data_IF_559068087186
#
_entry.id   IF_559068087186
#
_cell.length_a   1.000
_cell.length_b   1.000
_cell.length_c   1.000
_cell.angle_alpha   90.00
_cell.angle_beta   90.00
_cell.angle_gamma   90.00
#
_symmetry.space_group_name_H-M   'P 1'
#
loop_
_entity.id
_entity.type
_entity.pdbx_description
1 polymer ?
#
# COMPACT_ATOMS: atom_id res chain seq x y z
N UNK A 1 12.27 -15.50 9.06
CA UNK A 1 11.62 -16.28 7.98
C UNK A 1 11.49 -15.29 6.88
N UNK A 2 11.65 -15.45 5.82
CA UNK A 2 11.72 -14.30 4.85
C UNK A 2 10.19 -14.87 3.96
N UNK A 3 9.73 -13.37 3.74
CA UNK A 3 8.40 -13.39 3.06
C UNK A 3 8.06 -14.41 2.00
N UNK A 4 9.19 -14.97 1.32
CA UNK A 4 9.02 -15.58 0.57
C UNK A 4 8.59 -17.11 1.09
N UNK A 5 9.07 -17.94 2.38
CA UNK A 5 9.32 -18.65 2.58
C UNK A 5 8.15 -19.08 3.43
N UNK A 6 7.69 -18.14 3.93
CA UNK A 6 6.48 -18.31 4.45
C UNK A 6 5.05 -18.11 3.59
N UNK A 7 5.14 -17.14 2.47
CA UNK A 7 4.11 -17.52 1.22
C UNK A 7 4.25 -18.98 0.67
N UNK A 8 5.24 -19.53 0.12
CA UNK A 8 5.26 -20.90 -0.45
C UNK A 8 4.50 -22.23 0.94
N UNK A 9 4.68 -21.75 2.25
CA UNK A 9 4.36 -22.59 3.42
C UNK A 9 3.01 -22.67 3.13
N UNK A 10 2.19 -21.58 3.12
CA UNK A 10 0.86 -20.80 3.07
C UNK A 10 0.21 -21.51 2.10
N UNK A 11 1.31 -21.07 0.83
CA UNK A 11 0.38 -22.14 -0.55
C UNK A 11 1.14 -22.62 -1.39
N UNK A 12 1.40 -23.90 -1.46
CA UNK A 12 2.27 -24.65 -1.33
C UNK A 12 2.50 -24.59 -3.70
N UNK A 13 1.13 -24.78 -3.92
CA UNK A 13 1.32 -24.34 -5.53
C UNK A 13 1.59 -23.30 -5.99
N UNK A 14 2.15 -21.83 -5.30
CA UNK A 14 2.31 -20.61 -5.66
C UNK A 14 3.90 -21.10 -6.47
N UNK A 15 3.70 -20.64 -7.50
CA UNK A 15 5.23 -20.43 -8.00
C UNK A 15 5.65 -19.47 -7.86
N UNK A 16 6.55 -18.80 -6.60
CA UNK A 16 7.43 -18.14 -6.98
C UNK A 16 8.93 -17.96 -7.87
N UNK A 17 8.29 -17.30 -8.54
CA UNK A 17 9.70 -17.61 -9.90
C UNK A 17 11.26 -16.80 -9.57
N UNK A 18 11.13 -15.34 -8.76
CA UNK A 18 12.04 -14.46 -8.26
C UNK A 18 11.73 -13.65 -7.20
N UNK A 19 12.90 -12.96 -6.57
CA UNK A 19 12.58 -12.19 -5.78
C UNK A 19 13.24 -11.20 -5.64
N UNK A 20 13.37 -9.46 -4.99
CA UNK A 20 14.63 -8.70 -4.79
C UNK A 20 14.05 -8.21 -3.76
N UNK A 21 15.31 -7.99 -2.98
CA UNK A 21 14.75 -6.31 -1.87
C UNK A 21 14.34 -5.43 -2.30
N UNK A 22 13.62 -3.87 -1.88
CA UNK A 22 13.30 -2.90 -2.48
C UNK A 22 14.38 -2.25 -2.34
N UNK A 23 15.72 -2.02 -2.21
CA UNK A 23 16.41 -1.44 -1.78
C UNK A 23 17.93 -1.12 -2.97
N UNK A 24 17.71 -1.72 -3.87
CA UNK A 24 18.60 -1.62 -5.27
C UNK A 24 18.60 0.09 -5.76
N UNK A 25 20.02 -0.14 -6.06
CA UNK A 25 20.35 1.34 -7.11
C UNK A 25 20.13 1.43 -8.30
N UNK A 26 19.94 -0.07 -9.08
CA UNK A 26 20.38 -0.02 -9.94
C UNK A 26 19.03 -0.89 -10.80
N UNK A 27 17.78 0.11 -11.43
CA UNK A 27 16.66 -0.75 -11.74
C UNK A 27 16.26 -0.93 -13.28
N UNK A 28 17.28 -0.73 -14.02
CA UNK A 28 17.43 -1.71 -15.25
C UNK A 28 17.90 -3.52 -15.15
N UNK A 29 19.13 -3.34 -13.92
CA UNK A 29 19.39 -5.01 -13.14
C UNK A 29 18.41 -5.66 -12.79
N UNK A 30 17.36 -5.12 -12.30
CA UNK A 30 16.00 -5.33 -11.43
C UNK A 30 15.17 -5.77 -13.16
N UNK A 31 15.04 -5.21 -13.93
CA UNK A 31 14.44 -4.95 -14.47
C UNK A 31 13.92 -6.21 -15.76
N UNK A 32 14.99 -6.15 -15.84
CA UNK A 32 16.61 -7.41 -16.68
C UNK A 32 16.10 -8.63 -16.35
N UNK A 33 16.06 -8.81 -14.69
CA UNK A 33 15.97 -9.93 -13.86
C UNK A 33 14.40 -10.21 -13.58
N UNK A 34 13.39 -9.58 -13.42
CA UNK A 34 12.41 -9.50 -13.91
C UNK A 34 11.72 -10.45 -15.33
N UNK A 35 11.95 -9.65 -16.23
CA UNK A 35 11.82 -10.09 -17.34
C UNK A 35 11.81 -11.43 -17.83
N UNK A 36 13.59 -11.89 -17.56
CA UNK A 36 14.46 -13.02 -17.02
C UNK A 36 13.09 -14.10 -16.86
N UNK A 37 12.91 -13.70 -15.62
CA UNK A 37 11.79 -14.85 -14.90
C UNK A 37 10.90 -15.03 -16.30
N UNK A 38 10.28 -14.68 -16.79
CA UNK A 38 8.84 -14.71 -17.07
C UNK A 38 7.29 -14.63 -16.26
N UNK A 39 7.74 -13.75 -15.06
CA UNK A 39 6.73 -13.83 -14.35
C UNK A 39 5.35 -13.05 -14.87
N UNK A 40 3.86 -13.67 -14.43
CA UNK A 40 3.01 -13.10 -15.22
C UNK A 40 2.60 -11.91 -14.35
N UNK A 41 2.95 -11.92 -12.53
CA UNK A 41 2.71 -10.86 -11.75
C UNK A 41 3.36 -10.70 -10.80
N UNK A 42 3.69 -9.05 -10.73
CA UNK A 42 4.56 -8.41 -10.44
C UNK A 42 3.94 -8.11 -8.79
N UNK A 43 4.17 -7.95 -8.03
CA UNK A 43 4.40 -7.31 -6.97
C UNK A 43 5.23 -6.32 -6.32
N UNK A 44 5.64 -5.01 -5.96
CA UNK A 44 6.11 -4.41 -5.50
C UNK A 44 5.80 -3.67 -4.28
N UNK A 45 6.77 -4.14 -3.21
CA UNK A 45 6.82 -3.66 -2.05
C UNK A 45 7.85 -2.28 -1.56
N UNK A 46 7.59 -1.33 -2.37
CA UNK A 46 8.80 -0.32 -1.81
C UNK A 46 7.75 0.88 -0.88
N UNK A 47 7.14 0.43 -0.42
CA UNK A 47 5.80 1.43 0.03
C UNK A 47 5.69 2.75 -1.08
N UNK A 48 4.52 3.21 -0.29
CA UNK A 48 4.01 4.74 -1.20
C UNK A 48 4.04 5.79 -1.02
N UNK A 49 5.02 6.84 -1.33
CA UNK A 49 4.56 6.71 -2.64
C UNK A 49 5.65 6.09 -4.18
N UNK A 50 6.77 5.81 -3.48
CA UNK A 50 7.77 5.24 -4.07
C UNK A 50 7.61 4.21 -4.95
N UNK A 51 6.84 2.94 -4.66
CA UNK A 51 6.39 2.02 -5.58
C UNK A 51 5.16 2.79 -6.78
N UNK A 52 4.89 2.83 -6.25
CA UNK A 52 3.92 3.98 -7.50
C UNK A 52 4.70 4.41 -8.66
N UNK A 53 5.56 4.92 -8.35
CA UNK A 53 6.46 6.18 -8.75
C UNK A 53 7.68 5.38 -9.57
N UNK A 54 7.83 3.80 -9.11
CA UNK A 54 8.78 2.96 -9.82
C UNK A 54 8.02 2.69 -10.64
N UNK A 55 6.98 2.15 -10.80
CA UNK A 55 5.94 1.18 -11.63
C UNK A 55 6.04 1.94 -12.83
N UNK A 56 5.34 3.30 -12.46
CA UNK A 56 4.99 4.38 -13.44
C UNK A 56 6.14 4.53 -14.34
N UNK A 57 7.02 4.70 -13.91
CA UNK A 57 8.64 5.44 -14.75
C UNK A 57 8.75 4.03 -15.58
N UNK A 58 8.99 2.47 -14.62
CA UNK A 58 9.46 1.52 -16.18
C UNK A 58 8.08 0.95 -16.55
N UNK A 59 7.09 1.34 -16.65
CA UNK A 59 6.18 0.28 -17.23
C UNK A 59 6.75 -0.16 -18.46
N UNK A 60 6.48 0.79 -19.25
CA UNK A 60 7.05 0.12 -20.83
C UNK A 60 8.34 -0.97 -21.20
N UNK A 61 9.23 -1.14 -19.70
CA UNK A 61 10.19 -2.13 -19.90
C UNK A 61 10.14 -3.13 -19.16
N UNK A 62 8.55 -3.11 -18.35
CA UNK A 62 8.70 -4.32 -17.22
C UNK A 62 7.21 -5.39 -18.40
N UNK A 63 8.15 -6.44 -18.60
CA UNK A 63 7.20 -7.35 -19.47
C UNK A 63 6.32 -8.56 -18.22
N UNK A 64 5.71 -8.09 -17.71
CA UNK A 64 4.17 -9.00 -16.84
C UNK A 64 2.98 -8.73 -17.41
N UNK A 65 2.12 -9.49 -17.08
CA UNK A 65 0.67 -9.11 -17.01
C UNK A 65 0.16 -8.30 -16.39
N UNK A 66 0.61 -8.05 -14.72
CA UNK A 66 0.13 -7.44 -13.82
C UNK A 66 0.66 -6.87 -12.83
N UNK A 67 0.94 -5.63 -13.02
CA UNK A 67 2.29 -5.24 -11.61
C UNK A 67 1.10 -4.76 -10.81
N UNK A 68 1.31 -5.09 -9.28
CA UNK A 68 0.79 -4.38 -8.33
C UNK A 68 1.29 -3.59 -7.22
N UNK A 69 1.33 -2.43 -6.79
CA UNK A 69 2.11 -1.85 -5.55
C UNK A 69 1.23 -2.88 -4.29
N UNK A 70 2.38 -2.97 -3.19
CA UNK A 70 1.85 -3.39 -2.25
C UNK A 70 1.90 -3.45 -0.91
N UNK A 71 2.91 -2.64 -0.51
CA UNK A 71 3.65 -1.92 0.45
C UNK A 71 3.88 -2.59 1.47
N UNK A 72 3.73 -2.39 2.73
CA UNK A 72 3.76 -3.38 3.85
C UNK A 72 3.22 -4.63 3.88
N UNK A 73 2.43 -5.14 2.95
CA UNK A 73 1.56 -6.15 2.85
C UNK A 73 2.78 -7.64 3.01
N UNK A 74 4.05 -7.21 2.51
CA UNK A 74 4.50 -8.78 2.79
C UNK A 74 5.65 -8.85 4.10
N UNK A 75 5.65 -7.67 4.78
CA UNK A 75 6.15 -7.38 6.14
C UNK A 75 5.02 -8.01 7.45
N UNK A 76 3.97 -8.23 6.68
CA UNK A 76 2.98 -8.46 7.65
C UNK A 76 2.51 -10.54 7.16
N UNK A 77 2.88 -10.46 6.17
CA UNK A 77 2.83 -11.76 5.45
C UNK A 77 3.98 -12.48 6.39
N UNK A 78 5.07 -12.08 6.37
CA UNK A 78 6.41 -12.29 7.43
C UNK A 78 6.34 -12.31 8.50
N UNK A 79 5.18 -11.68 8.91
CA UNK A 79 5.30 -11.49 10.61
C UNK A 79 6.21 -10.64 10.87
N UNK A 80 6.96 -9.86 10.68
CA UNK A 80 7.82 -8.90 10.86
C UNK A 80 7.34 -8.01 10.99
N UNK A 81 6.23 -7.67 10.91
CA UNK A 81 4.88 -6.58 11.35
C UNK A 81 3.99 -6.91 12.05
N UNK A 82 3.71 -7.20 12.88
CA UNK A 82 2.56 -7.61 13.47
C UNK A 82 1.12 -6.42 13.49
N UNK A 83 0.20 -7.50 13.35
CA UNK A 83 -1.05 -6.94 12.69
C UNK A 83 -1.58 -6.13 13.74
N UNK A 84 -2.74 -5.10 13.40
CA UNK A 84 -3.09 -4.18 14.73
C UNK A 84 -4.22 -5.11 15.83
N UNK A 85 -4.21 -5.12 16.69
CA UNK A 85 -4.98 -5.83 17.29
C UNK A 85 -6.58 -5.50 16.87
N UNK A 86 -7.72 -6.52 17.12
CA UNK A 86 -8.92 -6.76 16.62
C UNK A 86 -9.98 -5.69 17.11
N UNK A 87 -9.12 -5.02 18.27
CA UNK A 87 -10.74 -3.39 18.41
C UNK A 87 -9.97 -2.77 17.16
N UNK A 88 -8.65 -2.14 17.20
CA UNK A 88 -8.38 -1.25 16.07
C UNK A 88 -8.54 -1.53 14.70
N UNK A 89 -9.20 -2.83 14.83
CA UNK A 89 -9.80 -3.41 12.88
C UNK A 89 -10.59 -2.93 12.44
N UNK A 90 -11.71 -3.35 14.37
CA UNK A 90 -13.48 -3.17 14.08
C UNK A 90 -13.57 -2.01 14.14
N UNK A 91 -12.86 -1.06 14.98
CA UNK A 91 -12.82 0.60 14.88
C UNK A 91 -12.83 1.18 13.33
N UNK A 92 -12.53 0.65 12.43
CA UNK A 92 -11.55 1.93 11.43
C UNK A 92 -10.19 2.42 11.79
N UNK A 93 -9.43 2.13 13.11
CA UNK A 93 -8.27 2.79 13.56
C UNK A 93 -7.07 1.69 13.80
N UNK A 94 -6.96 1.58 12.61
CA UNK A 94 -5.56 0.60 12.36
C UNK A 94 -4.48 1.66 12.38
N UNK A 95 -5.17 2.60 11.74
CA UNK A 95 -4.15 4.00 11.31
C UNK A 95 -3.56 4.64 12.00
N UNK A 96 -4.48 4.98 13.28
CA UNK A 96 -3.82 5.42 14.47
C UNK A 96 -2.91 4.48 15.10
N UNK A 97 -2.96 2.86 15.32
CA UNK A 97 -2.27 1.93 15.86
C UNK A 97 -0.89 1.66 15.00
N UNK A 98 -1.03 2.01 14.15
CA UNK A 98 0.02 2.12 12.96
C UNK A 98 1.15 3.15 13.15
N UNK A 99 0.76 4.35 13.33
CA UNK A 99 0.94 5.75 13.76
C UNK A 99 1.97 5.79 15.11
N UNK A 100 1.29 5.23 16.36
CA UNK A 100 1.82 4.97 17.74
C UNK A 100 3.09 3.93 17.51
N UNK A 101 3.19 2.55 16.43
CA UNK A 101 3.97 1.73 16.30
C UNK A 101 5.11 2.36 15.82
N UNK A 102 5.13 3.36 14.44
CA UNK A 102 6.05 3.92 13.92
C UNK A 102 5.79 5.60 13.10
N UNK A 103 5.69 6.22 14.35
CA UNK A 103 5.55 7.44 14.38
C UNK A 103 6.45 8.58 13.14
N UNK A 104 7.76 7.93 13.31
CA UNK A 104 8.88 8.68 12.49
C UNK A 104 8.33 8.24 10.84
N UNK A 105 8.48 7.22 10.61
CA UNK A 105 7.76 6.95 9.15
C UNK A 105 6.46 7.50 8.69
N UNK A 106 5.30 7.85 9.83
CA UNK A 106 3.89 7.68 9.57
C UNK A 106 3.70 9.25 9.46
N UNK A 107 4.38 9.90 10.51
CA UNK A 107 4.15 11.44 10.66
C UNK A 107 3.87 12.44 8.85
N UNK A 108 4.66 12.10 8.14
CA UNK A 108 4.59 12.76 6.95
C UNK A 108 3.57 12.47 6.31
N UNK A 109 3.01 11.76 6.38
CA UNK A 109 1.88 11.07 5.77
C UNK A 109 0.45 11.53 6.45
N UNK A 110 0.46 11.74 7.92
CA UNK A 110 -0.86 12.24 8.71
C UNK A 110 -0.79 13.59 8.35
N UNK A 111 0.19 14.39 7.85
CA UNK A 111 0.25 16.03 7.38
C UNK A 111 -0.37 16.01 6.13
N UNK A 112 -0.33 14.97 5.48
CA UNK A 112 -1.22 15.94 4.26
C UNK A 112 -2.89 14.49 4.72
N UNK A 113 -3.01 13.98 5.59
CA UNK A 113 -4.54 13.21 5.73
C UNK A 113 -5.09 14.02 6.43
N UNK A 114 -4.53 14.58 7.26
CA UNK A 114 -5.60 15.18 7.79
C UNK A 114 -6.24 16.61 7.57
N UNK A 115 -5.79 17.64 6.61
CA UNK A 115 -5.93 18.57 6.23
C UNK A 115 -7.05 18.12 4.91
N UNK A 116 -6.91 16.92 4.68
CA UNK A 116 -7.87 16.15 3.56
C UNK A 116 -9.29 15.67 4.17
N UNK A 117 -8.85 15.14 5.67
CA UNK A 117 -10.11 14.46 6.24
C UNK A 117 -11.13 16.10 6.96
N UNK A 118 -10.71 16.82 7.28
CA UNK A 118 -10.86 18.49 7.41
C UNK A 118 -12.04 18.87 6.41
N UNK A 119 -11.30 19.07 5.18
CA UNK A 119 -11.67 19.25 3.93
C UNK A 119 -12.93 18.72 3.66
N UNK A 120 -13.38 17.09 3.52
CA UNK A 120 -14.27 16.29 3.44
C UNK A 120 -15.33 16.51 4.17
N UNK A 121 -14.80 16.59 5.78
CA UNK A 121 -16.37 16.72 7.05
C UNK A 121 -16.49 18.57 6.22
N UNK A 122 -16.01 19.79 6.37
CA UNK A 122 -16.27 21.04 5.66
C UNK A 122 -17.23 20.66 4.96
N UNK A 123 -16.74 20.22 3.87
CA UNK A 123 -17.47 20.36 2.23
C UNK A 123 -19.22 19.43 2.92
N UNK A 124 -18.98 18.00 3.27
CA UNK A 124 -20.20 17.29 3.92
C UNK A 124 -20.86 18.37 4.79
N UNK A 125 -20.34 18.81 5.81
CA UNK A 125 -21.41 19.72 6.82
C UNK A 125 -22.18 20.69 5.79
N UNK A 126 -21.83 21.63 5.20
CA UNK A 126 -22.07 22.57 3.64
C UNK A 126 -23.17 22.25 3.07
N UNK A 127 -22.92 20.81 1.94
CA UNK A 127 -24.11 20.24 1.73
C UNK A 127 -25.14 19.79 2.06
N UNK A 128 -25.19 19.32 3.87
CA UNK A 128 -26.02 19.73 4.58
C UNK A 128 -27.10 20.32 4.80
N UNK A 129 -26.47 21.85 5.31
CA UNK A 129 -27.29 23.03 5.51
C UNK A 129 -27.83 23.47 4.12
N UNK A 130 -27.21 23.24 2.90
CA UNK A 130 -27.58 23.34 1.80
C UNK A 130 -29.24 22.75 1.30
N UNK A 131 -29.21 21.75 2.05
CA UNK A 131 -30.14 20.88 1.39
C UNK A 131 -31.87 21.13 2.59
N UNK A 132 -30.98 21.33 3.98
CA UNK A 132 -32.61 21.51 4.65
C UNK A 132 -32.62 23.22 4.39
N UNK A 133 -32.14 24.09 3.96
CA UNK A 133 -32.63 25.48 3.46
C UNK A 133 -33.58 25.18 2.44
N UNK A 134 -33.41 23.86 1.28
CA UNK A 134 -34.21 23.75 -0.06
C UNK A 134 -35.77 23.07 1.00
N UNK A 135 -35.93 22.81 1.99
CA UNK A 135 -37.10 22.22 1.98
C UNK A 135 -37.76 22.87 2.71
N UNK A 136 -37.48 24.18 3.16
CA UNK A 136 -38.32 25.28 4.10
C UNK A 136 -38.97 25.93 2.56
N UNK A 137 -38.96 25.90 1.97
CA UNK A 137 -39.91 27.02 0.73
C UNK A 137 -40.63 26.26 -0.31
N UNK A 138 -41.27 25.16 0.16
CA UNK A 138 -42.29 24.59 -0.21
C UNK A 138 -43.58 24.99 0.52
#
# INVERSE_FOLDING_TARGET
MSPRSKLQKMYPDLRIVGWQDGYFKDSQKVIEHINSTKAKLLFVAMGSPKQENWIHNNWQDINVNVCMGVGGSFDIASGSLRRAPKIFRATGTEFLYRLLCEPAKRWPIQKVLFPYFLQVIGKKAVDLTLSDEGQLTE
#
